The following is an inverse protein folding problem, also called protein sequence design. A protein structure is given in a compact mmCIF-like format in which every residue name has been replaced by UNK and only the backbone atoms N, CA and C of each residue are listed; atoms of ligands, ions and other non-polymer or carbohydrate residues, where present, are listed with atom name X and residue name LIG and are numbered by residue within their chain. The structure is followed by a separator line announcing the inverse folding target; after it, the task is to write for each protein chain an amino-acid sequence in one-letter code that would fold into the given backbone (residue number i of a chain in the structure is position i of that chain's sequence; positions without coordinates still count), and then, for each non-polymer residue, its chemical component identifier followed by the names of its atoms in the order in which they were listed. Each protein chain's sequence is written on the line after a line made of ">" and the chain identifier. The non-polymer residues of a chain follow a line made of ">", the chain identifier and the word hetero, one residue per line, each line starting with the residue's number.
data_IF_069817207523
#
_entry.id   IF_069817207523
#
_cell.length_a   1.000
_cell.length_b   1.000
_cell.length_c   1.000
_cell.angle_alpha   90.00
_cell.angle_beta   90.00
_cell.angle_gamma   90.00
#
_symmetry.space_group_name_H-M   'P 1'
#
loop_
_entity.id
_entity.type
_entity.pdbx_description
1 polymer ?
#
# COMPACT_ATOMS: atom_id res chain seq x y z
N UNK A 1 -9.55 12.80 7.21
CA UNK A 1 -10.77 12.23 7.50
C UNK A 1 -10.08 10.39 7.36
N UNK A 2 -10.82 9.94 8.56
CA UNK A 2 -10.85 8.35 7.92
C UNK A 2 -12.19 7.64 7.25
N UNK A 3 -11.97 6.96 6.16
CA UNK A 3 -12.51 6.44 5.53
C UNK A 3 -12.65 5.00 5.41
N UNK A 4 -13.58 4.35 5.08
CA UNK A 4 -13.55 2.51 4.88
C UNK A 4 -14.00 2.16 3.59
N UNK A 5 -13.32 2.11 2.48
CA UNK A 5 -14.08 1.55 1.15
C UNK A 5 -14.44 -0.13 0.80
N UNK A 6 -15.55 -0.61 0.64
CA UNK A 6 -16.29 -1.99 0.58
C UNK A 6 -15.66 -2.35 -0.84
N UNK A 7 -14.59 -2.91 -1.25
CA UNK A 7 -14.25 -2.99 -2.00
C UNK A 7 -13.60 -4.48 -2.75
N UNK A 8 -14.72 -5.23 -3.34
CA UNK A 8 -14.86 -6.72 -4.00
C UNK A 8 -14.78 -7.58 -2.54
N UNK A 9 -15.67 -7.07 -1.75
CA UNK A 9 -16.09 -7.81 -0.50
C UNK A 9 -14.96 -7.72 0.90
N UNK A 10 -13.88 -6.69 0.49
CA UNK A 10 -13.11 -6.81 1.31
C UNK A 10 -13.06 -4.66 1.73
N UNK A 11 -12.64 -4.81 3.09
CA UNK A 11 -12.61 -3.48 3.92
C UNK A 11 -11.57 -2.52 4.21
N UNK A 12 -11.32 -1.74 3.14
CA UNK A 12 -9.69 -0.82 2.88
C UNK A 12 -9.80 0.14 3.65
N UNK A 13 -9.39 0.48 4.63
CA UNK A 13 -9.71 1.92 5.90
C UNK A 13 -8.31 2.52 5.00
N UNK A 14 -8.80 3.88 4.82
CA UNK A 14 -7.71 4.90 3.87
C UNK A 14 -7.81 6.74 4.87
N UNK A 15 -7.07 7.10 5.22
CA UNK A 15 -7.11 8.66 5.29
C UNK A 15 -7.48 9.63 4.39
N UNK A 16 -7.89 10.46 4.42
CA UNK A 16 -7.66 11.73 3.55
C UNK A 16 -7.50 12.64 4.46
N UNK A 17 -6.34 13.61 4.09
CA UNK A 17 -6.07 14.76 4.52
C UNK A 17 -5.26 15.55 3.34
N UNK A 18 -5.37 16.87 3.73
CA UNK A 18 -5.09 18.03 2.49
C UNK A 18 -3.40 17.34 1.81
N UNK A 19 -3.45 17.45 0.55
CA UNK A 19 -2.38 16.86 0.07
C UNK A 19 -1.47 15.29 0.22
N UNK A 20 -2.33 14.66 1.39
CA UNK A 20 -1.86 13.35 1.91
C UNK A 20 -2.90 12.47 1.72
N UNK A 21 -2.78 11.62 1.32
CA UNK A 21 -3.82 10.25 1.91
C UNK A 21 -2.72 9.17 2.51
N UNK A 22 -3.52 8.74 3.36
CA UNK A 22 -2.79 7.33 4.73
C UNK A 22 -4.05 6.10 4.09
N UNK A 23 -3.01 4.84 3.43
CA UNK A 23 -3.78 3.78 3.22
C UNK A 23 -2.95 2.60 4.04
N UNK A 24 -4.30 1.91 5.20
CA UNK A 24 -3.83 1.18 5.87
C UNK A 24 -3.80 0.03 5.48
N UNK A 25 -2.45 -0.78 5.34
CA UNK A 25 -1.92 -2.01 5.08
C UNK A 25 -2.22 -2.69 6.39
N UNK A 26 -3.52 -3.29 5.73
CA UNK A 26 -3.82 -4.14 6.60
C UNK A 26 -4.40 -5.33 6.69
N UNK A 27 -4.64 -6.69 6.75
CA UNK A 27 -5.32 -7.72 6.13
C UNK A 27 -6.17 -7.94 4.80
N UNK A 28 -7.06 -6.88 5.39
CA UNK A 28 -7.95 -6.70 4.60
C UNK A 28 -7.40 -6.22 2.76
N UNK A 29 -6.75 -5.38 3.13
CA UNK A 29 -5.58 -4.93 1.74
C UNK A 29 -4.44 -5.85 1.42
N UNK A 30 -4.14 -6.70 2.51
CA UNK A 30 -3.72 -7.78 1.62
C UNK A 30 -3.99 -9.27 0.83
N UNK A 31 -5.55 -9.17 1.69
CA UNK A 31 -6.40 -10.12 0.57
C UNK A 31 -7.18 -9.46 -0.25
N UNK A 32 -7.61 -8.43 -0.54
CA UNK A 32 -7.76 -7.81 -1.85
C UNK A 32 -7.01 -7.30 -3.00
N UNK A 33 -5.62 -7.32 -2.19
CA UNK A 33 -4.58 -7.52 -3.56
C UNK A 33 -3.81 -8.83 -4.06
N UNK A 34 -4.14 -9.46 -2.87
CA UNK A 34 -3.85 -11.03 -3.59
C UNK A 34 -4.30 -11.39 -4.77
N UNK A 35 -3.71 -12.55 -5.75
CA UNK A 35 -3.97 -13.30 -6.81
C UNK A 35 -2.78 -12.71 -8.11
N UNK A 36 -3.76 -13.22 -9.06
CA UNK A 36 -2.42 -12.84 -10.66
C UNK A 36 -2.30 -11.77 -10.39
N UNK A 37 -0.96 -11.22 -11.42
CA UNK A 37 -0.80 -9.96 -11.58
C UNK A 37 -1.73 -8.90 -12.39
N UNK A 38 -2.38 -9.17 -13.64
CA UNK A 38 -3.17 -8.65 -14.12
C UNK A 38 -4.46 -7.76 -13.17
N UNK A 39 -5.19 -9.94 -12.52
CA UNK A 39 -6.14 -8.69 -11.66
C UNK A 39 -5.73 -8.05 -10.78
N UNK A 40 -4.57 -8.19 -10.36
CA UNK A 40 -4.08 -7.40 -8.95
C UNK A 40 -3.94 -5.35 -9.44
N UNK A 41 -3.32 -5.51 -10.77
CA UNK A 41 -3.36 -4.32 -11.59
C UNK A 41 -4.49 -4.00 -11.58
N UNK A 42 -5.82 -4.42 -11.87
CA UNK A 42 -6.64 -4.01 -11.83
C UNK A 42 -7.78 -3.39 -10.68
N UNK A 43 -7.11 -4.24 -9.42
CA UNK A 43 -7.47 -3.98 -8.26
C UNK A 43 -6.89 -2.49 -7.30
N UNK A 44 -5.48 -2.59 -7.99
CA UNK A 44 -4.84 -1.55 -7.49
C UNK A 44 -5.44 0.07 -8.35
N UNK A 45 -5.82 0.10 -9.98
CA UNK A 45 -6.50 1.04 -10.26
C UNK A 45 -7.78 1.25 -9.93
N UNK A 46 -8.59 0.51 -9.77
CA UNK A 46 -9.83 0.44 -8.54
C UNK A 46 -9.62 1.16 -7.69
N UNK A 47 -9.17 0.89 -6.86
CA UNK A 47 -8.49 0.84 -5.71
C UNK A 47 -7.96 2.51 -5.49
N UNK A 48 -7.01 3.30 -6.54
CA UNK A 48 -6.00 4.54 -6.68
C UNK A 48 -7.75 5.54 -7.10
N UNK A 49 -8.27 4.79 -8.02
CA UNK A 49 -9.10 5.64 -8.90
C UNK A 49 -10.52 5.96 -7.32
N UNK A 50 -11.13 5.05 -6.98
CA UNK A 50 -11.95 5.30 -5.85
C UNK A 50 -11.14 6.28 -4.97
N UNK A 51 -10.13 6.41 -4.59
CA UNK A 51 -9.27 7.23 -3.38
C UNK A 51 -9.51 8.58 -3.98
N UNK A 52 -8.76 8.85 -5.60
CA UNK A 52 -8.88 9.95 -6.28
C UNK A 52 -9.83 10.73 -6.02
N UNK A 53 -10.90 10.16 -6.74
CA UNK A 53 -12.10 10.69 -6.89
C UNK A 53 -13.26 11.27 -5.71
N UNK A 54 -12.64 10.33 -4.26
CA UNK A 54 -13.27 10.75 -3.10
C UNK A 54 -13.07 12.02 -2.61
N UNK A 55 -11.56 11.58 -2.34
CA UNK A 55 -10.59 13.13 -2.32
C UNK A 55 -11.34 14.43 -2.95
N UNK A 56 -11.07 14.35 -4.29
CA UNK A 56 -11.49 15.25 -4.97
C UNK A 56 -12.78 15.61 -4.89
N UNK A 57 -13.58 14.90 -4.40
CA UNK A 57 -15.26 15.57 -4.13
C UNK A 57 -14.92 15.89 -2.68
N UNK A 58 -14.22 15.45 -1.79
CA UNK A 58 -14.13 16.15 -0.21
C UNK A 58 -12.92 17.31 -0.55
N UNK A 59 -11.85 17.61 -1.06
CA UNK A 59 -11.48 18.48 -0.62
C UNK A 59 -11.91 19.43 -2.04
N UNK A 60 -12.19 19.81 -3.73
CA UNK A 60 -12.96 20.41 -4.42
C UNK A 60 -11.31 20.83 -5.10
N UNK A 61 -10.40 19.54 -4.88
CA UNK A 61 -9.05 19.80 -6.36
C UNK A 61 -8.91 18.32 -5.98
N UNK A 62 -7.97 18.07 -6.79
CA UNK A 62 -7.21 16.84 -7.56
C UNK A 62 -6.10 16.43 -6.66
N UNK A 63 -5.78 15.19 -6.15
CA UNK A 63 -4.83 14.83 -5.46
C UNK A 63 -3.24 14.60 -6.70
N UNK A 64 -2.32 15.61 -6.67
CA UNK A 64 -1.99 15.65 -7.53
C UNK A 64 -0.69 14.92 -7.07
N UNK A 65 -1.06 13.44 -7.67
CA UNK A 65 0.12 12.07 -7.96
C UNK A 65 -0.86 11.51 -8.53
N UNK A 66 0.20 10.58 -9.54
CA UNK A 66 0.03 10.06 -10.66
C UNK A 66 -0.69 8.89 -10.23
N UNK A 67 -1.84 8.21 -10.86
CA UNK A 67 -2.13 6.74 -10.49
C UNK A 67 -1.19 6.14 -10.41
N UNK A 68 0.02 5.54 -11.42
CA UNK A 68 0.29 5.09 -11.58
C UNK A 68 2.02 4.91 -10.59
N UNK A 69 2.04 6.13 -9.99
CA UNK A 69 3.35 6.55 -8.70
C UNK A 69 2.20 5.92 -7.85
N UNK A 70 1.33 6.22 -7.28
CA UNK A 70 0.72 5.79 -6.08
C UNK A 70 -0.03 4.16 -6.36
N UNK A 71 -0.08 3.69 -7.31
CA UNK A 71 -0.03 1.99 -7.16
C UNK A 71 1.22 2.11 -6.90
N UNK A 72 2.24 2.13 -7.48
CA UNK A 72 3.65 1.35 -6.54
C UNK A 72 4.46 1.38 -5.74
N UNK A 73 3.67 2.92 -5.36
CA UNK A 73 4.13 3.34 -3.70
C UNK A 73 3.64 2.36 -2.51
N UNK A 74 2.23 2.44 -2.95
CA UNK A 74 1.57 1.22 -1.97
C UNK A 74 2.05 -0.40 -2.29
N UNK A 75 2.10 -0.31 -3.14
CA UNK A 75 2.94 -1.97 -4.07
C UNK A 75 4.16 -2.01 -3.06
N UNK A 76 5.22 -1.09 -3.33
CA UNK A 76 6.08 -1.05 -2.41
C UNK A 76 6.23 -1.42 -0.75
N UNK A 77 5.51 -0.68 -0.23
CA UNK A 77 4.88 -0.55 1.09
C UNK A 77 4.45 -1.80 1.84
N UNK A 78 3.64 -2.60 0.81
CA UNK A 78 3.04 -4.03 0.78
C UNK A 78 3.72 -4.80 0.67
N UNK A 79 4.69 -4.93 -0.04
CA UNK A 79 5.50 -6.03 0.12
C UNK A 79 6.81 -5.63 0.91
N UNK A 80 7.44 -4.44 1.53
CA UNK A 80 8.32 -4.32 2.16
C UNK A 80 7.77 -4.86 3.71
N UNK A 81 6.53 -4.81 4.28
CA UNK A 81 5.57 -5.48 4.92
C UNK A 81 5.60 -6.98 4.89
N UNK A 82 5.33 -7.54 3.90
CA UNK A 82 5.39 -8.66 3.77
C UNK A 82 6.81 -9.22 3.92
N UNK A 83 8.09 -8.89 3.16
CA UNK A 83 8.96 -8.92 3.41
C UNK A 83 9.53 -9.32 4.84
N UNK A 84 9.55 -8.52 5.61
CA UNK A 84 9.78 -8.30 6.96
C UNK A 84 8.78 -8.92 7.93
N UNK A 85 7.46 -9.02 7.67
CA UNK A 85 6.68 -10.65 8.68
C UNK A 85 7.49 -11.94 7.87
N UNK A 86 7.90 -12.08 7.03
CA UNK A 86 8.34 -13.26 6.01
C UNK A 86 10.20 -13.18 6.68
N UNK A 87 10.42 -12.68 6.67
CA UNK A 87 11.74 -12.69 7.63
C UNK A 87 12.03 -12.68 9.21
N UNK A 88 11.10 -12.22 9.58
CA UNK A 88 10.85 -12.22 11.25
C UNK A 88 10.58 -13.58 11.62
N UNK A 89 9.40 -14.24 10.77
CA UNK A 89 9.45 -15.70 10.64
C UNK A 89 10.60 -17.05 10.62
N UNK A 90 11.48 -16.30 9.63
CA UNK A 90 12.55 -17.00 9.16
C UNK A 90 13.74 -16.65 10.64
N UNK A 91 14.18 -15.55 10.81
CA UNK A 91 15.21 -14.72 11.30
C UNK A 91 14.82 -15.54 12.73
N UNK A 92 15.09 -15.93 13.82
CA UNK A 92 14.56 -15.99 15.37
C UNK A 92 15.94 -15.63 16.12
N UNK A 93 16.07 -14.73 15.51
CA UNK A 93 17.00 -13.57 16.41
C UNK A 93 16.65 -12.93 17.10
N UNK A 94 16.15 -12.52 18.05
CA UNK A 94 15.56 -11.81 19.27
C UNK A 94 16.08 -10.29 18.77
N UNK A 95 16.78 -9.87 18.96
CA UNK A 95 17.27 -8.62 19.11
C UNK A 95 17.29 -8.08 17.22
N UNK A 96 16.88 -9.02 16.45
CA UNK A 96 16.77 -8.50 14.79
C UNK A 96 15.53 -8.74 14.66
N UNK A 97 14.87 -9.26 15.08
CA UNK A 97 13.14 -9.53 15.55
C UNK A 97 12.49 -8.48 16.05
N UNK A 98 13.20 -7.50 16.71
CA UNK A 98 12.71 -6.74 17.67
C UNK A 98 12.73 -5.33 16.99
N UNK A 99 13.89 -5.12 16.53
CA UNK A 99 14.17 -4.05 15.34
C UNK A 99 13.12 -4.46 14.30
N UNK A 100 13.01 -5.14 13.18
CA UNK A 100 12.22 -5.68 12.27
C UNK A 100 10.44 -5.38 12.82
N UNK A 101 9.77 -5.34 13.81
CA UNK A 101 8.81 -5.02 14.56
C UNK A 101 8.67 -4.13 14.53
N UNK A 102 9.39 -3.07 14.88
CA UNK A 102 10.10 -1.34 14.86
C UNK A 102 9.97 -0.95 13.96
N UNK A 103 10.22 -1.40 12.95
CA UNK A 103 10.25 -0.73 11.21
C UNK A 103 8.49 -1.43 10.52
N UNK A 104 8.24 -2.53 10.40
CA UNK A 104 6.91 -2.87 10.03
C UNK A 104 6.00 -2.09 10.97
N UNK A 105 6.02 -1.82 12.24
CA UNK A 105 5.00 -1.16 12.79
C UNK A 105 4.97 0.79 11.98
N UNK A 106 5.79 0.92 11.51
CA UNK A 106 6.27 2.28 10.68
C UNK A 106 5.34 1.91 9.16
N UNK A 107 5.34 0.63 8.61
CA UNK A 107 5.48 0.59 7.76
C UNK A 107 3.51 0.09 7.34
N UNK A 108 2.76 -0.49 8.34
CA UNK A 108 1.20 -0.68 8.47
C UNK A 108 0.68 0.51 7.85
N UNK A 109 0.86 1.95 7.79
CA UNK A 109 0.28 3.25 7.38
C UNK A 109 1.52 3.70 6.13
N UNK A 110 0.50 3.52 5.14
CA UNK A 110 1.45 4.19 3.56
C UNK A 110 0.72 5.92 3.41
N UNK A 111 1.43 6.20 4.20
CA UNK A 111 1.80 7.73 3.64
C UNK A 111 1.89 8.29 2.20
N UNK A 112 0.60 8.13 1.39
CA UNK A 112 1.35 9.12 -0.04
C UNK A 112 0.87 10.45 0.04
N UNK A 113 1.82 11.19 -0.23
CA UNK A 113 2.07 12.85 -0.01
C UNK A 113 2.02 13.22 -1.26
N UNK A 114 1.68 14.38 -1.65
CA UNK A 114 1.94 15.41 -2.71
C UNK A 114 3.79 16.07 -2.73
N UNK A 115 4.36 16.00 -3.85
CA UNK A 115 5.82 16.51 -3.86
C UNK A 115 6.03 17.45 -2.83
N UNK A 116 5.50 18.30 -2.48
CA UNK A 116 5.61 18.95 -1.01
C UNK A 116 5.17 18.53 0.39
N UNK A 117 4.92 17.62 0.44
CA UNK A 117 4.48 16.78 1.56
C UNK A 117 5.23 15.48 1.90
N UNK A 118 5.63 14.77 0.81
CA UNK A 118 6.48 13.85 0.41
C UNK A 118 7.78 13.94 -0.03
N UNK A 119 8.84 13.95 0.28
CA UNK A 119 10.16 14.25 -0.12
C UNK A 119 10.59 13.42 -1.16
N UNK A 120 10.33 11.88 -0.96
CA UNK A 120 10.50 10.49 -1.57
C UNK A 120 9.61 10.59 -3.10
N UNK A 121 8.69 11.72 -3.57
CA UNK A 121 7.56 11.39 -4.58
C UNK A 121 8.64 11.12 -5.56
N UNK A 122 9.73 12.29 -6.05
CA UNK A 122 10.50 11.45 -7.09
C UNK A 122 11.14 10.09 -7.09
N UNK A 123 10.98 9.33 -6.03
CA UNK A 123 11.39 8.09 -6.40
C UNK A 123 9.93 7.24 -7.00
N UNK A 124 9.07 7.53 -6.13
CA UNK A 124 7.70 6.66 -6.71
C UNK A 124 7.25 7.05 -7.95
N UNK A 125 7.49 8.50 -8.26
CA UNK A 125 7.31 9.11 -10.14
C UNK A 125 8.20 8.26 -11.29
N UNK A 126 9.42 7.77 -10.38
CA UNK A 126 10.45 7.28 -10.99
C UNK A 126 10.40 5.69 -11.42
N UNK A 127 9.95 5.26 -10.13
CA UNK A 127 9.44 3.65 -10.35
C UNK A 127 8.29 3.35 -10.84
N UNK A 128 7.14 4.43 -11.02
CA UNK A 128 6.26 4.38 -11.71
C UNK A 128 6.06 3.82 -13.26
N UNK A 129 7.27 3.97 -13.86
CA UNK A 129 7.48 3.72 -15.21
C UNK A 129 7.68 1.81 -15.48
N UNK A 130 8.09 1.18 -13.98
CA UNK A 130 8.32 -0.02 -13.96
C UNK A 130 7.01 -0.72 -13.06
N UNK A 131 6.15 -0.45 -13.26
CA UNK A 131 4.70 -0.87 -12.23
C UNK A 131 4.52 -2.35 -12.85
N UNK A 132 4.91 -2.68 -13.81
CA UNK A 132 4.79 -4.19 -14.13
C UNK A 132 5.71 -4.98 -13.89
N UNK A 133 6.76 -4.40 -13.59
CA UNK A 133 7.71 -5.61 -12.78
C UNK A 133 7.47 -5.71 -11.48
N UNK A 134 7.09 -4.84 -10.70
CA UNK A 134 7.08 -4.77 -9.05
C UNK A 134 5.48 -5.98 -8.94
N UNK A 135 4.37 -5.53 -9.91
CA UNK A 135 3.33 -6.20 -10.03
C UNK A 135 3.35 -7.77 -10.09
N UNK A 136 4.47 -7.84 -10.75
CA UNK A 136 5.00 -9.39 -11.24
C UNK A 136 5.91 -9.83 -10.11
N UNK A 137 6.62 -9.22 -8.89
CA UNK A 137 7.59 -9.78 -7.80
C UNK A 137 6.38 -10.29 -6.91
N UNK A 138 5.36 -9.47 -6.70
CA UNK A 138 4.77 -9.48 -5.61
C UNK A 138 3.77 -10.75 -5.34
N UNK A 139 4.45 -11.72 -4.11
CA UNK A 139 3.58 -12.78 -4.44
C UNK A 139 2.38 -13.26 -4.07
N UNK A 140 1.55 -14.50 -4.96
CA UNK A 140 -0.27 -14.76 -5.59
C UNK A 140 -0.39 -14.65 -4.04
N UNK A 141 0.27 -15.23 -3.03
CA UNK A 141 -0.49 -15.67 -1.74
C UNK A 141 0.26 -14.63 -1.32
N UNK A 142 -0.05 -13.18 -0.39
CA UNK A 142 0.27 -12.58 0.42
C UNK A 142 -0.06 -12.81 2.22
N UNK A 143 -0.93 -13.37 1.82
CA UNK A 143 -1.20 -14.21 3.17
C UNK A 143 -1.71 -15.67 3.51
N UNK A 144 -0.97 -16.42 2.46
CA UNK A 144 -1.10 -17.76 2.38
C UNK A 144 -0.66 -18.56 4.12
N UNK A 145 0.14 -17.82 4.68
CA UNK A 145 0.94 -18.22 5.85
C UNK A 145 0.08 -17.76 7.14
N UNK A 146 -1.06 -17.24 6.83
CA UNK A 146 -1.50 -16.25 8.18
C UNK A 146 -0.47 -15.70 8.78
N UNK A 147 0.18 -15.09 8.40
CA UNK A 147 1.67 -13.83 8.91
C UNK A 147 0.64 -12.63 9.02
N UNK A 148 -0.11 -12.18 8.85
CA UNK A 148 -1.21 -10.82 8.90
C UNK A 148 -2.15 -11.67 9.79
N UNK A 149 -2.31 -10.94 11.25
CA UNK A 149 -3.48 -11.31 11.99
C UNK A 149 -4.53 -10.48 11.68
N UNK A 150 -4.37 -8.67 11.92
CA UNK A 150 -4.90 -7.54 11.75
C UNK A 150 -4.62 -7.12 10.59
#
# INVERSE_FOLDING_TARGET
>A
MDKIYELKGNKIKVGLEPQLIRVYSNAQLWAYLAGKADARLERFELLVNTIKADYEQHFGKTLAISNASLIVEILVHVYCDYLGLYFNRIVQIRWIQDFVKKLLKRAEVVDCGEKEVDSNRWVWDLLAGSKSLFINILPKKLNAKNIKHH
#
